data_IF_814731634556
#
_entry.id   IF_814731634556
#
_cell.length_a   1.000
_cell.length_b   1.000
_cell.length_c   1.000
_cell.angle_alpha   90.00
_cell.angle_beta   90.00
_cell.angle_gamma   90.00
#
_symmetry.space_group_name_H-M   'P 1'
#
loop_
_entity.id
_entity.type
_entity.pdbx_description
1 polymer ?
#
# COMPACT_ATOMS: atom_id res chain seq x y z
N UNK A 1 16.60 -18.84 4.10
CA UNK A 1 15.60 -17.53 4.81
C UNK A 1 14.48 -18.26 4.67
N UNK A 2 13.75 -17.42 6.24
CA UNK A 2 12.36 -18.17 6.23
C UNK A 2 11.30 -17.21 5.47
N UNK A 3 9.97 -18.01 5.93
CA UNK A 3 8.98 -16.98 5.33
C UNK A 3 8.53 -15.52 5.83
N UNK A 4 9.16 -15.33 7.53
CA UNK A 4 8.95 -14.34 7.88
C UNK A 4 10.46 -13.05 6.92
N UNK A 5 11.43 -13.75 6.93
CA UNK A 5 12.31 -13.04 6.68
C UNK A 5 12.26 -12.35 4.95
N UNK A 6 11.43 -13.28 4.58
CA UNK A 6 11.11 -13.13 2.73
C UNK A 6 9.95 -11.63 2.59
N UNK A 7 9.19 -11.50 3.76
CA UNK A 7 8.40 -10.83 4.03
C UNK A 7 8.68 -9.28 4.61
N UNK A 8 9.61 -9.14 5.56
CA UNK A 8 10.07 -8.33 5.73
C UNK A 8 11.14 -7.66 4.81
N UNK A 9 12.33 -8.61 3.98
CA UNK A 9 12.55 -8.34 3.35
C UNK A 9 12.08 -7.47 1.88
N UNK A 10 10.89 -8.31 1.37
CA UNK A 10 9.86 -7.58 0.42
C UNK A 10 9.61 -6.21 0.95
N UNK A 11 9.09 -6.22 2.20
CA UNK A 11 8.57 -4.94 2.79
C UNK A 11 9.29 -4.02 3.27
N UNK A 12 10.92 -4.01 3.04
CA UNK A 12 11.66 -3.07 3.22
C UNK A 12 12.73 -2.64 2.41
N UNK A 13 11.69 -3.36 1.08
CA UNK A 13 13.47 -3.14 -0.10
C UNK A 13 12.55 -2.36 -0.87
N UNK A 14 11.33 -3.00 -1.24
CA UNK A 14 10.37 -2.70 -2.48
C UNK A 14 8.92 -1.66 -2.06
N UNK A 15 8.64 -2.02 -0.99
CA UNK A 15 7.07 -1.50 -0.64
C UNK A 15 6.61 0.03 0.24
N UNK A 16 7.93 -0.33 1.34
CA UNK A 16 7.97 0.72 2.41
C UNK A 16 8.81 1.38 1.90
N UNK A 17 10.09 1.90 1.49
CA UNK A 17 10.20 2.99 1.18
C UNK A 17 9.45 3.94 0.38
N UNK A 18 9.01 3.74 -0.59
CA UNK A 18 8.17 4.60 -1.44
C UNK A 18 6.43 4.55 -0.65
N UNK A 19 6.42 3.92 -0.02
CA UNK A 19 4.88 4.74 0.89
C UNK A 19 5.16 5.42 1.82
N UNK A 20 6.51 5.24 2.29
CA UNK A 20 6.92 6.58 3.40
C UNK A 20 7.53 7.83 2.09
N UNK A 21 7.67 7.47 1.65
CA UNK A 21 7.58 9.27 1.02
C UNK A 21 6.57 9.35 0.24
N UNK A 22 5.88 8.48 -0.07
CA UNK A 22 3.92 9.19 -0.45
C UNK A 22 3.32 10.18 0.57
N UNK A 23 3.61 9.17 1.96
CA UNK A 23 2.77 9.61 3.34
C UNK A 23 3.95 11.26 3.61
N UNK A 24 5.01 10.73 3.34
CA UNK A 24 5.36 12.75 3.05
C UNK A 24 4.93 13.78 2.42
N UNK A 25 4.57 13.22 1.41
CA UNK A 25 5.08 13.99 0.09
C UNK A 25 3.11 14.67 0.19
N UNK A 26 2.43 13.80 0.74
CA UNK A 26 0.45 14.04 0.57
C UNK A 26 0.57 14.58 2.25
N UNK A 27 1.23 14.31 3.36
CA UNK A 27 1.00 14.83 4.63
C UNK A 27 -0.03 13.57 4.99
N UNK A 28 -0.38 12.51 4.64
CA UNK A 28 -1.10 11.84 5.21
C UNK A 28 -0.72 10.89 5.59
N UNK A 29 -1.37 9.75 7.20
CA UNK A 29 -1.41 8.92 7.96
C UNK A 29 -0.95 7.46 6.73
N UNK A 30 -0.21 6.81 6.98
CA UNK A 30 0.21 5.25 6.66
C UNK A 30 -1.42 4.69 6.77
N UNK A 31 -2.26 5.32 7.25
CA UNK A 31 -3.56 4.37 7.26
C UNK A 31 -4.21 4.81 6.29
N UNK A 32 -4.19 6.41 5.81
CA UNK A 32 -4.98 6.96 4.86
C UNK A 32 -4.44 6.34 3.50
N UNK A 33 -3.27 6.14 3.57
CA UNK A 33 -2.60 5.82 2.27
C UNK A 33 -2.74 4.48 1.84
N UNK A 34 -3.05 3.79 3.28
CA UNK A 34 -3.48 2.36 3.21
C UNK A 34 -4.66 1.66 2.72
N UNK A 35 -5.70 2.79 2.77
CA UNK A 35 -7.13 2.90 2.49
C UNK A 35 -7.24 3.25 1.01
N UNK A 36 -6.46 4.29 0.90
CA UNK A 36 -6.05 4.78 -0.79
C UNK A 36 -6.02 3.54 -1.51
N UNK A 37 -4.73 3.16 -1.05
CA UNK A 37 -4.75 1.91 -2.19
C UNK A 37 -5.62 0.65 -2.46
N UNK A 38 -6.47 0.00 -0.96
CA UNK A 38 -7.41 -0.49 -1.35
C UNK A 38 -8.57 -0.37 -2.05
N UNK A 39 -9.15 1.52 -2.39
CA UNK A 39 -9.67 1.87 -2.75
C UNK A 39 -9.56 1.79 -4.14
N UNK A 40 -8.21 2.39 -4.25
CA UNK A 40 -7.97 2.14 -5.82
C UNK A 40 -7.88 0.43 -6.61
N UNK A 41 -7.45 -0.34 -5.31
CA UNK A 41 -7.72 -2.02 -5.79
C UNK A 41 -9.36 -1.92 -6.12
N UNK A 42 -9.92 -1.91 -4.72
CA UNK A 42 -11.49 -1.80 -5.27
C UNK A 42 -12.03 -1.16 -6.74
N UNK A 43 -11.74 -0.12 -7.02
CA UNK A 43 -12.08 0.31 -8.08
C UNK A 43 -11.98 -0.63 -9.37
N UNK A 44 -10.26 -1.11 -9.73
CA UNK A 44 -9.83 -1.55 -10.36
C UNK A 44 -10.38 -3.21 -10.43
N UNK A 45 -11.02 -3.98 -9.76
CA UNK A 45 -11.61 -5.11 -9.50
C UNK A 45 -12.98 -4.43 -10.14
N UNK A 46 -13.41 -3.33 -10.34
CA UNK A 46 -14.76 -2.90 -10.78
C UNK A 46 -14.67 -2.70 -12.26
N UNK A 47 -13.54 -2.29 -12.84
CA UNK A 47 -13.39 -2.38 -13.86
C UNK A 47 -13.23 -3.73 -14.63
N UNK A 48 -12.57 -4.66 -14.15
CA UNK A 48 -12.34 -6.46 -14.66
C UNK A 48 -13.10 -7.10 -14.49
N UNK A 49 -14.37 -6.68 -13.85
CA UNK A 49 -15.83 -7.55 -13.09
C UNK A 49 -16.74 -7.03 -15.04
N UNK A 50 -16.67 -8.95 -15.34
CA UNK A 50 -17.36 -8.43 -16.56
C UNK A 50 -18.71 -9.76 -16.40
N UNK A 51 -19.08 -9.96 -15.00
CA UNK A 51 -20.60 -10.40 -14.75
C UNK A 51 -21.10 -9.23 -14.11
N UNK A 52 -22.74 -9.48 -14.84
CA UNK A 52 -23.58 -8.70 -13.22
C UNK A 52 -22.97 -9.33 -11.84
N UNK A 53 -23.42 -10.20 -11.94
CA UNK A 53 -22.66 -10.82 -9.71
C UNK A 53 -21.44 -9.89 -9.06
N UNK A 54 -20.67 -10.52 -10.16
CA UNK A 54 -18.88 -9.55 -10.20
C UNK A 54 -18.93 -7.60 -10.15
N UNK A 55 -20.27 -7.30 -10.53
CA UNK A 55 -20.02 -6.11 -10.71
C UNK A 55 -20.52 -5.44 -9.43
N UNK A 56 -21.56 -5.69 -9.40
CA UNK A 56 -22.33 -5.46 -8.10
C UNK A 56 -21.33 -5.69 -6.60
N UNK A 57 -20.53 -6.93 -6.76
CA UNK A 57 -19.82 -7.23 -5.79
C UNK A 57 -18.19 -6.40 -5.67
N UNK A 58 -18.16 -6.01 -6.54
CA UNK A 58 -16.82 -5.05 -7.11
C UNK A 58 -17.19 -3.70 -6.61
N UNK A 59 -18.70 -3.40 -7.10
CA UNK A 59 -19.21 -2.01 -6.77
C UNK A 59 -19.71 -1.65 -5.23
N UNK A 60 -20.08 -2.79 -4.55
CA UNK A 60 -20.42 -2.47 -2.87
C UNK A 60 -19.02 -2.45 -2.09
N UNK A 61 -18.14 -3.54 -2.57
CA UNK A 61 -16.60 -3.38 -2.51
C UNK A 61 -15.96 -1.86 -2.18
N UNK A 62 -16.45 -1.51 -3.44
CA UNK A 62 -15.78 0.17 -4.04
C UNK A 62 -16.30 0.92 -3.07
N UNK A 63 -17.80 1.12 -3.03
CA UNK A 63 -18.60 2.33 -1.99
C UNK A 63 -17.99 1.74 -0.37
N UNK A 64 -17.87 0.53 -0.17
CA UNK A 64 -17.14 0.52 1.48
C UNK A 64 -15.84 1.40 1.59
N UNK A 65 -14.88 0.75 0.46
CA UNK A 65 -13.43 1.06 0.42
C UNK A 65 -13.18 2.52 0.63
N UNK A 66 -14.10 3.59 -0.31
CA UNK A 66 -14.52 4.82 -0.58
C UNK A 66 -14.94 5.62 0.86
N UNK A 67 -16.21 4.98 1.67
CA UNK A 67 -16.43 5.30 2.82
C UNK A 67 -15.56 5.22 3.98
N UNK A 68 -14.50 4.36 3.91
CA UNK A 68 -13.83 3.95 4.86
C UNK A 68 -12.56 4.88 4.98
N UNK A 69 -12.51 5.53 3.70
CA UNK A 69 -11.32 5.93 2.91
C UNK A 69 -11.34 7.46 3.25
N UNK A 70 -12.88 7.91 3.46
CA UNK A 70 -13.11 9.14 3.59
C UNK A 70 -13.67 9.49 4.86
N UNK A 71 -14.29 8.78 5.39
CA UNK A 71 -14.44 9.12 7.40
C UNK A 71 -13.52 8.73 8.00
N UNK A 72 -12.95 7.58 7.91
CA UNK A 72 -12.19 6.60 9.03
C UNK A 72 -10.72 6.42 8.29
N UNK A 73 -9.60 7.75 7.50
CA UNK A 73 -8.78 7.86 6.98
C UNK A 73 -7.54 7.33 7.90
N UNK A 74 -7.78 7.80 9.42
CA UNK A 74 -6.47 7.77 10.51
C UNK A 74 -6.81 7.18 11.89
N UNK A 75 -7.71 5.80 11.36
CA UNK A 75 -8.06 4.64 12.42
C UNK A 75 -7.02 3.41 11.97
N UNK A 76 -6.57 2.72 12.59
CA UNK A 76 -5.00 1.79 12.33
C UNK A 76 -5.91 1.04 11.35
N UNK A 77 -5.11 0.79 10.78
CA UNK A 77 -5.54 -0.46 9.30
C UNK A 77 -4.98 -1.77 9.80
N UNK A 78 -5.82 -2.83 9.52
CA UNK A 78 -5.28 -4.39 10.11
C UNK A 78 -4.41 -4.89 9.14
N UNK A 79 -3.53 -5.61 9.08
CA UNK A 79 -2.70 -5.93 8.19
C UNK A 79 -2.28 -7.59 8.60
N UNK A 80 -2.77 -8.55 7.38
CA UNK A 80 -2.21 -10.07 7.87
C UNK A 80 -1.02 -10.52 7.13
N UNK A 81 -0.19 -10.91 7.92
CA UNK A 81 1.15 -11.41 7.17
C UNK A 81 1.12 -12.51 5.92
N UNK A 82 0.17 -13.72 6.75
CA UNK A 82 -0.26 -14.52 5.28
C UNK A 82 -0.64 -14.01 4.26
N UNK A 83 -1.54 -13.17 4.68
CA UNK A 83 -2.68 -12.47 3.40
C UNK A 83 -1.64 -11.99 2.34
N UNK A 84 -0.30 -11.07 3.01
CA UNK A 84 1.33 -10.55 2.70
C UNK A 84 1.64 -11.64 1.33
N UNK A 85 2.23 -12.81 2.48
CA UNK A 85 2.58 -13.73 1.39
C UNK A 85 1.80 -14.04 0.28
N UNK A 86 0.85 -14.71 0.56
CA UNK A 86 -0.61 -14.79 -0.36
C UNK A 86 -0.65 -13.64 -1.54
N UNK A 87 -0.71 -12.46 -1.91
CA UNK A 87 -0.77 -11.10 -2.47
C UNK A 87 0.76 -11.48 -3.02
N UNK A 88 2.26 -11.89 -2.39
CA UNK A 88 3.50 -11.65 -3.32
C UNK A 88 3.13 -12.97 -4.00
N UNK A 89 2.92 -14.15 -3.82
CA UNK A 89 3.03 -15.26 -4.08
C UNK A 89 2.26 -15.05 -5.60
N UNK A 90 0.93 -14.57 -5.65
CA UNK A 90 -0.05 -14.26 -6.59
C UNK A 90 0.82 -13.07 -7.76
N UNK A 91 1.50 -12.38 -6.92
CA UNK A 91 1.97 -11.19 -8.13
C UNK A 91 2.99 -11.87 -8.77
N UNK A 92 4.00 -13.16 -8.52
CA UNK A 92 5.06 -13.77 -8.69
C UNK A 92 4.29 -14.47 -9.69
N UNK A 93 3.24 -15.06 -9.59
CA UNK A 93 2.70 -15.43 -10.77
C UNK A 93 2.29 -14.81 -12.06
N UNK A 94 1.33 -14.12 -11.76
CA UNK A 94 0.70 -12.58 -12.58
C UNK A 94 2.29 -12.28 -13.26
N UNK A 95 2.94 -11.91 -12.42
CA UNK A 95 4.62 -11.20 -13.79
C UNK A 95 4.92 -12.19 -14.09
N UNK A 96 5.01 -14.13 -13.79
CA UNK A 96 5.38 -15.25 -14.74
C UNK A 96 4.79 -14.92 -15.68
N UNK A 97 3.05 -15.14 -15.66
CA UNK A 97 2.42 -15.38 -16.58
C UNK A 97 2.43 -13.74 -17.64
N UNK A 98 2.48 -12.85 -17.68
CA UNK A 98 3.02 -11.60 -18.34
C UNK A 98 4.08 -11.40 -18.92
N UNK A 99 5.04 -12.38 -18.30
CA UNK A 99 6.52 -12.38 -19.30
C UNK A 99 6.60 -13.26 -20.20
N UNK A 100 5.42 -14.45 -19.89
CA UNK A 100 5.54 -15.78 -20.83
C UNK A 100 4.29 -15.50 -21.97
N UNK A 101 2.99 -15.14 -21.23
CA UNK A 101 2.60 -14.88 -22.41
C UNK A 101 2.26 -13.06 -23.15
N UNK A 102 2.80 -12.31 -22.68
CA UNK A 102 2.97 -10.79 -23.03
C UNK A 102 1.82 -10.11 -22.26
N UNK A 103 0.54 -10.38 -21.69
CA UNK A 103 -0.31 -10.34 -21.32
C UNK A 103 -0.32 -9.76 -19.67
N UNK A 104 0.05 -8.17 -19.58
CA UNK A 104 0.39 -7.79 -18.05
C UNK A 104 -1.23 -7.76 -17.64
N UNK A 105 -2.21 -7.80 -18.23
CA UNK A 105 -3.52 -7.42 -17.49
C UNK A 105 -3.81 -7.85 -15.84
N UNK A 106 -3.88 -6.82 -15.15
CA UNK A 106 -4.33 -7.54 -13.78
C UNK A 106 -2.93 -7.63 -12.87
N UNK A 107 -2.08 -7.73 -13.54
CA UNK A 107 -0.47 -7.37 -12.71
C UNK A 107 -0.62 -6.23 -11.74
N UNK A 108 -1.01 -5.46 -12.33
CA UNK A 108 -0.82 -4.17 -11.17
C UNK A 108 -2.30 -4.30 -9.91
N UNK A 109 -3.04 -5.12 -9.87
CA UNK A 109 -4.19 -5.30 -8.64
C UNK A 109 -3.36 -6.20 -7.58
N UNK A 110 -2.45 -6.91 -7.43
CA UNK A 110 -1.52 -7.27 -6.74
C UNK A 110 -0.11 -6.46 -5.73
N UNK A 111 0.26 -5.42 -6.97
CA UNK A 111 0.92 -4.50 -6.42
C UNK A 111 0.24 -3.61 -5.57
N UNK A 112 -0.73 -3.41 -6.08
CA UNK A 112 -1.51 -2.15 -5.06
C UNK A 112 -2.26 -2.95 -4.08
N UNK A 113 -2.34 -3.97 -3.98
CA UNK A 113 -2.92 -4.66 -2.72
C UNK A 113 -1.64 -4.98 -1.54
N UNK A 114 -0.28 -5.13 -2.10
CA UNK A 114 1.00 -5.22 -1.14
C UNK A 114 0.73 -3.87 -0.74
N UNK A 115 1.04 -3.11 -1.62
CA UNK A 115 1.08 -1.78 -1.39
C UNK A 115 -0.09 -1.25 0.03
N UNK A 116 -1.47 -1.50 -0.29
CA UNK A 116 -2.11 -1.61 0.72
C UNK A 116 -1.79 -1.87 2.09
N UNK A 117 -1.11 -3.26 1.74
CA UNK A 117 -0.82 -4.35 3.36
C UNK A 117 0.17 -3.70 3.96
N UNK A 118 1.05 -3.17 3.07
CA UNK A 118 2.50 -2.76 3.89
C UNK A 118 2.11 -1.50 4.28
N UNK A 119 1.91 -0.54 3.74
CA UNK A 119 1.22 0.59 4.79
C UNK A 119 0.50 0.35 5.74
N UNK A 120 -0.12 -0.69 5.93
CA UNK A 120 -0.61 -0.87 7.37
C UNK A 120 0.62 -1.64 8.50
N UNK A 121 1.18 -2.03 8.05
CA UNK A 121 2.52 -2.31 8.97
C UNK A 121 3.13 -1.33 9.27
N UNK A 122 2.96 -0.01 8.80
CA UNK A 122 4.51 0.82 9.46
C UNK A 122 3.70 1.17 10.39
N UNK A 123 4.63 1.30 11.68
CA UNK A 123 3.71 2.36 12.77
C UNK A 123 4.60 3.73 13.04
N UNK A 124 5.45 4.12 12.53
CA UNK A 124 6.16 5.37 12.70
C UNK A 124 6.49 5.82 11.20
N UNK A 125 6.00 6.62 10.29
CA UNK A 125 6.46 7.39 9.50
C UNK A 125 7.85 8.42 9.89
N UNK A 126 8.95 8.32 9.73
CA UNK A 126 10.17 9.48 10.07
C UNK A 126 9.49 10.67 9.08
N UNK A 127 9.90 11.79 10.17
CA UNK A 127 10.02 12.96 9.68
C UNK A 127 10.97 13.51 8.35
N UNK A 128 10.09 14.11 7.03
CA UNK A 128 11.42 13.94 6.31
C UNK A 128 12.63 15.06 6.40
N UNK A 129 13.58 14.63 5.54
CA UNK A 129 14.52 15.14 5.75
C UNK A 129 14.52 16.70 5.67
N UNK A 130 14.42 17.52 4.82
CA UNK A 130 13.65 18.75 5.06
C UNK A 130 13.82 19.34 6.49
N UNK A 131 12.84 18.29 7.47
CA UNK A 131 12.06 19.21 8.78
C UNK A 131 13.56 18.33 9.59
N UNK A 132 14.18 17.40 9.11
CA UNK A 132 15.77 17.27 9.71
C UNK A 132 16.58 18.00 9.86
N UNK A 133 17.02 18.67 8.51
CA UNK A 133 17.82 19.76 8.56
C UNK A 133 17.28 21.26 9.18
N UNK A 134 16.33 21.47 8.73
CA UNK A 134 16.03 22.98 9.58
C UNK A 134 15.59 22.49 10.79
N UNK A 135 15.38 21.31 11.74
CA UNK A 135 15.78 21.36 12.91
C UNK A 135 17.16 21.29 13.39
N UNK A 136 18.01 20.67 13.09
CA UNK A 136 19.49 20.48 13.17
C UNK A 136 19.91 22.15 13.06
N UNK A 137 19.75 22.55 11.99
CA UNK A 137 20.25 24.34 11.98
C UNK A 137 19.98 25.04 13.47
N UNK A 138 18.43 24.97 13.76
CA UNK A 138 17.75 25.76 14.66
C UNK A 138 18.58 25.21 15.83
N UNK A 139 18.85 24.04 16.40
CA UNK A 139 19.52 23.59 17.56
C UNK A 139 20.56 24.03 17.32
N UNK A 140 21.85 24.15 16.49
CA UNK A 140 22.97 24.63 16.96
C UNK A 140 23.23 26.38 16.78
N UNK A 141 21.81 26.87 16.35
CA UNK A 141 21.79 28.60 16.78
C UNK A 141 21.82 28.90 17.89
N UNK A 142 20.57 28.30 18.90
CA UNK A 142 20.01 28.06 20.32
C UNK A 142 21.20 27.50 21.27
N UNK A 143 22.62 26.80 20.48
CA UNK A 143 23.52 26.56 21.59
C UNK A 143 24.97 27.87 21.07
N UNK A 144 24.71 28.66 20.13
CA UNK A 144 25.60 29.91 20.37
C UNK A 144 25.19 31.47 20.92
#
# INVERSE_FOLDING_TARGET
>A
MSMVDIDVWVGKTLFVPPIVKLCQLTRQSQYAISRLFWFITALDQLRIATSLTSQIIAGLFSLFMMVTASLRADIPAFSMRWFRLVALVFLLLDVFSGVVSGEWKGVEIWVLVLFAEYAATITHIPPSERKRESRATRTSEARR
#
